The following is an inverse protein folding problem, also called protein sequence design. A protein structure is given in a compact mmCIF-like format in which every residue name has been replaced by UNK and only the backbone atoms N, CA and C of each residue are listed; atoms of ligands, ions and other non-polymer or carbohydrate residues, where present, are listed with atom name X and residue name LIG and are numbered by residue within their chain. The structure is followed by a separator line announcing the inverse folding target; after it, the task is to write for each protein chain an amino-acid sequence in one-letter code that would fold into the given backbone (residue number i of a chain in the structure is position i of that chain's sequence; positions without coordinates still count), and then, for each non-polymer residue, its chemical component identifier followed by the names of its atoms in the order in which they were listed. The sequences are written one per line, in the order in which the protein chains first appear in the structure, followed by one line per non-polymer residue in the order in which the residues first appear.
data_IF_216410430750
#
_entry.id   IF_216410430750
#
_cell.length_a   1.000
_cell.length_b   1.000
_cell.length_c   1.000
_cell.angle_alpha   90.00
_cell.angle_beta   90.00
_cell.angle_gamma   90.00
#
_symmetry.space_group_name_H-M   'P 1'
#
loop_
_entity.id
_entity.type
_entity.pdbx_description
1 polymer ?
#
# COMPACT_ATOMS: atom_id res chain seq x y z
N UNK A 1 12.09 -15.08 10.28
CA UNK A 1 11.66 -15.62 9.41
C UNK A 1 11.78 -14.53 8.32
N UNK A 2 11.64 -15.05 7.11
CA UNK A 2 12.63 -14.05 5.79
C UNK A 2 11.10 -13.81 5.10
N UNK A 3 10.76 -12.37 4.95
CA UNK A 3 9.20 -12.03 4.46
C UNK A 3 9.69 -11.86 2.79
N UNK A 4 10.65 -12.07 2.51
CA UNK A 4 10.90 -11.82 0.99
C UNK A 4 11.85 -13.26 0.30
N UNK A 5 11.18 -14.20 -0.53
CA UNK A 5 11.46 -14.85 -1.10
C UNK A 5 12.59 -14.15 -2.77
N UNK A 6 13.17 -14.09 -2.83
CA UNK A 6 13.88 -12.89 -3.68
C UNK A 6 13.22 -13.66 -5.48
N UNK A 7 13.13 -15.13 -5.60
CA UNK A 7 12.84 -15.51 -6.87
C UNK A 7 11.48 -15.89 -7.17
N UNK A 8 10.43 -15.57 -6.20
CA UNK A 8 8.57 -15.09 -5.39
C UNK A 8 8.90 -13.72 -6.05
N UNK A 9 9.10 -12.90 -5.45
CA UNK A 9 9.46 -11.67 -5.60
C UNK A 9 9.66 -11.17 -7.08
N UNK A 10 10.50 -11.88 -7.76
CA UNK A 10 10.46 -11.66 -9.14
C UNK A 10 9.84 -11.94 -10.31
N UNK A 11 8.82 -13.42 -9.49
CA UNK A 11 8.25 -13.83 -10.46
C UNK A 11 6.62 -12.92 -10.45
N UNK A 12 6.17 -12.24 -8.84
CA UNK A 12 5.28 -10.99 -8.90
C UNK A 12 5.50 -9.76 -9.15
N UNK A 13 6.94 -9.38 -9.73
CA UNK A 13 7.25 -8.29 -10.43
C UNK A 13 6.96 -8.35 -11.60
N UNK A 14 7.33 -9.38 -12.51
CA UNK A 14 7.02 -9.66 -13.50
C UNK A 14 5.77 -9.97 -14.51
N UNK A 15 4.61 -10.42 -13.10
CA UNK A 15 2.97 -10.65 -13.42
C UNK A 15 2.77 -9.47 -13.76
N UNK A 16 3.21 -8.32 -12.13
CA UNK A 16 2.72 -6.82 -12.61
C UNK A 16 3.37 -6.01 -13.76
N UNK A 17 4.27 -6.28 -14.23
CA UNK A 17 4.90 -6.10 -15.86
C UNK A 17 3.97 -6.18 -16.70
N UNK A 18 3.40 -8.17 -16.98
CA UNK A 18 2.69 -8.27 -17.63
C UNK A 18 1.21 -7.88 -17.73
N UNK A 19 0.61 -7.58 -16.40
CA UNK A 19 -0.60 -7.25 -16.49
C UNK A 19 -0.81 -5.53 -16.94
N UNK A 20 0.48 -4.60 -16.77
CA UNK A 20 0.30 -3.50 -17.79
C UNK A 20 0.49 -3.34 -19.11
N UNK A 21 0.87 -4.30 -19.39
CA UNK A 21 0.69 -4.52 -20.97
C UNK A 21 -0.32 -4.94 -21.66
N UNK A 22 -1.48 -5.01 -20.87
CA UNK A 22 -2.94 -5.37 -20.90
C UNK A 22 -3.69 -4.17 -21.38
N UNK A 23 -4.80 -4.35 -22.21
CA UNK A 23 -5.73 -2.98 -22.73
C UNK A 23 -7.05 -3.11 -21.24
N UNK A 24 -6.34 -2.66 -20.08
CA UNK A 24 -7.08 -2.27 -19.12
C UNK A 24 -6.32 -1.17 -17.84
N UNK A 25 -7.07 -0.35 -17.03
CA UNK A 25 -6.54 0.71 -16.93
C UNK A 25 -6.64 0.03 -15.13
N UNK A 26 -5.46 0.17 -14.63
CA UNK A 26 -5.26 -0.10 -13.21
C UNK A 26 -4.32 1.18 -12.20
N UNK A 27 -4.48 0.84 -11.17
CA UNK A 27 -3.64 1.23 -10.11
C UNK A 27 -2.87 0.29 -9.01
N UNK A 28 -1.29 0.15 -8.79
CA UNK A 28 -0.99 -0.35 -8.00
C UNK A 28 -0.64 0.08 -6.50
N UNK A 29 -1.26 -0.75 -5.57
CA UNK A 29 -1.83 -0.81 -4.04
C UNK A 29 -0.82 -1.69 -3.65
N UNK A 30 -0.90 -1.59 -2.36
CA UNK A 30 -0.49 -3.25 -1.49
C UNK A 30 0.92 -2.68 -1.42
N UNK A 31 1.72 -4.03 -1.25
CA UNK A 31 3.12 -4.05 -0.88
C UNK A 31 3.90 -3.30 -2.52
N UNK A 32 3.60 -3.64 -3.73
CA UNK A 32 4.54 -3.33 -4.97
C UNK A 32 3.91 -1.63 -4.95
N UNK A 33 2.93 -1.26 -4.47
CA UNK A 33 2.71 0.49 -4.65
C UNK A 33 4.06 0.35 -3.11
N UNK A 34 4.33 0.54 -2.65
CA UNK A 34 5.16 0.89 -0.98
C UNK A 34 6.45 0.29 -1.71
N UNK A 35 6.64 -0.43 -2.12
CA UNK A 35 8.45 -1.09 -3.19
C UNK A 35 8.23 0.28 -4.14
N UNK A 36 7.79 0.49 -4.66
CA UNK A 36 7.32 1.91 -6.04
C UNK A 36 8.14 3.02 -5.69
N UNK A 37 7.22 3.58 -4.28
CA UNK A 37 7.96 4.67 -3.50
C UNK A 37 8.90 4.75 -3.07
N UNK A 38 9.11 3.39 -2.29
CA UNK A 38 10.89 3.05 -1.27
C UNK A 38 11.28 3.03 -1.91
N UNK A 39 11.39 1.80 -2.76
CA UNK A 39 12.89 0.96 -3.26
C UNK A 39 12.97 0.10 -2.08
N UNK A 40 12.34 -0.44 -1.23
CA UNK A 40 13.00 -1.31 0.03
C UNK A 40 12.81 -2.35 -0.24
N UNK A 41 11.46 -3.15 0.00
CA UNK A 41 10.80 -4.55 0.11
C UNK A 41 9.55 -4.42 -1.09
N UNK A 42 10.10 -5.40 -1.74
CA UNK A 42 9.33 -6.09 -2.84
C UNK A 42 7.81 -6.48 -2.33
N UNK A 43 6.82 -6.89 -3.14
CA UNK A 43 6.18 -7.97 -2.39
C UNK A 43 5.99 -9.14 -3.57
N UNK A 44 5.62 -9.77 -2.57
CA UNK A 44 4.88 -11.71 -3.26
C UNK A 44 3.65 -11.57 -4.14
N UNK A 45 2.72 -10.62 -3.70
CA UNK A 45 1.26 -10.25 -4.36
C UNK A 45 1.38 -9.05 -4.78
N UNK A 46 0.32 -8.98 -5.72
CA UNK A 46 -0.06 -7.92 -6.38
C UNK A 46 -1.48 -7.39 -6.13
N UNK A 47 -1.29 -6.15 -5.39
CA UNK A 47 -2.42 -6.02 -5.45
C UNK A 47 -2.61 -4.29 -6.38
N UNK A 48 -3.93 -4.54 -7.02
CA UNK A 48 -4.49 -3.46 -7.74
C UNK A 48 -6.00 -2.96 -7.69
N UNK A 49 -6.07 -1.71 -8.41
CA UNK A 49 -7.65 -1.02 -8.17
C UNK A 49 -7.77 -1.27 -9.76
N UNK A 50 -8.68 -1.47 -10.23
CA UNK A 50 -8.99 -1.37 -11.75
C UNK A 50 -10.01 0.26 -11.64
N UNK A 51 -9.53 0.84 -12.53
CA UNK A 51 -10.09 2.07 -12.91
C UNK A 51 -11.83 2.01 -13.40
N UNK A 52 -12.18 1.04 -14.26
CA UNK A 52 -13.63 1.12 -14.71
C UNK A 52 -13.93 -0.37 -14.76
N UNK A 53 -15.52 -0.56 -14.16
CA UNK A 53 -15.94 -1.87 -14.08
C UNK A 53 -16.03 -2.69 -15.38
N UNK A 54 -16.23 -2.30 -16.98
CA UNK A 54 -16.05 -2.57 -17.99
C UNK A 54 -14.23 -3.46 -17.85
N UNK A 55 -13.75 -3.50 -17.39
CA UNK A 55 -11.95 -3.52 -17.68
C UNK A 55 -12.30 -5.37 -16.61
N UNK A 56 -13.08 -5.41 -16.33
CA UNK A 56 -13.21 -6.48 -15.77
C UNK A 56 -13.71 -7.66 -15.60
N UNK A 57 -14.62 -7.37 -17.43
CA UNK A 57 -14.94 -8.22 -18.54
C UNK A 57 -13.42 -8.20 -19.65
N UNK A 58 -12.22 -7.90 -19.85
CA UNK A 58 -11.37 -8.03 -20.10
C UNK A 58 -10.33 -9.01 -19.36
N UNK A 59 -10.66 -9.17 -17.79
CA UNK A 59 -9.73 -9.94 -16.36
C UNK A 59 -10.75 -11.15 -16.83
N UNK A 60 -11.66 -11.09 -17.28
CA UNK A 60 -12.55 -12.49 -17.17
C UNK A 60 -12.35 -13.70 -18.28
N UNK A 61 -11.72 -12.25 -19.61
CA UNK A 61 -11.71 -12.97 -20.86
C UNK A 61 -9.92 -13.85 -21.04
N UNK A 62 -9.47 -13.10 -20.20
CA UNK A 62 -7.75 -13.81 -20.29
C UNK A 62 -6.99 -14.35 -19.54
N UNK A 63 -8.11 -14.47 -18.19
CA UNK A 63 -7.70 -15.25 -17.00
C UNK A 63 -9.06 -15.88 -15.96
N UNK A 64 -8.86 -17.31 -15.24
CA UNK A 64 -9.58 -17.65 -14.20
C UNK A 64 -10.15 -16.69 -13.12
N UNK A 65 -10.45 -15.54 -13.24
CA UNK A 65 -11.41 -14.50 -12.57
C UNK A 65 -12.54 -15.16 -11.08
N UNK A 66 -11.80 -15.33 -10.17
CA UNK A 66 -12.71 -15.67 -8.97
C UNK A 66 -13.40 -14.17 -8.04
N UNK A 67 -14.63 -14.33 -7.76
CA UNK A 67 -15.61 -13.23 -7.06
C UNK A 67 -15.05 -13.82 -5.67
N UNK A 68 -14.46 -13.24 -4.41
CA UNK A 68 -14.37 -12.88 -3.54
C UNK A 68 -15.32 -12.53 -2.75
N UNK A 69 -16.58 -12.43 -2.45
CA UNK A 69 -17.92 -11.44 -2.00
C UNK A 69 -17.67 -11.56 -0.01
N UNK A 70 -17.12 -11.99 0.21
CA UNK A 70 -16.63 -12.23 1.65
C UNK A 70 -15.32 -10.92 1.75
N UNK A 71 -14.53 -10.92 1.22
CA UNK A 71 -13.24 -10.01 1.36
C UNK A 71 -13.22 -8.70 0.24
N UNK A 72 -14.85 -8.97 -0.57
CA UNK A 72 -14.71 -7.69 -1.46
C UNK A 72 -14.21 -7.79 -2.55
N UNK A 73 -13.53 -8.55 -3.00
CA UNK A 73 -12.29 -8.46 -4.11
C UNK A 73 -12.58 -9.63 -4.98
N UNK A 74 -12.02 -9.34 -5.93
CA UNK A 74 -11.92 -10.42 -7.25
C UNK A 74 -10.09 -10.36 -6.89
N UNK A 75 -9.98 -12.09 -7.73
CA UNK A 75 -8.62 -12.99 -7.20
C UNK A 75 -8.49 -13.04 -8.82
N UNK A 76 -7.08 -13.01 -9.20
CA UNK A 76 -6.72 -13.97 -10.77
C UNK A 76 -5.41 -14.55 -10.08
N UNK A 77 -4.91 -16.09 -10.76
CA UNK A 77 -3.76 -16.30 -10.82
C UNK A 77 -2.88 -16.06 -11.83
N UNK A 78 -1.81 -15.78 -11.88
CA UNK A 78 -0.85 -15.64 -13.06
C UNK A 78 0.48 -16.52 -12.97
N UNK A 79 0.65 -17.59 -13.53
CA UNK A 79 1.51 -18.59 -12.53
C UNK A 79 1.34 -19.36 -11.11
N UNK A 80 2.37 -18.87 -10.10
CA UNK A 80 2.24 -18.92 -8.94
C UNK A 80 2.04 -18.14 -7.78
N UNK A 81 1.42 -16.60 -8.59
CA UNK A 81 1.13 -15.37 -8.30
C UNK A 81 -0.35 -14.76 -7.85
N UNK A 82 -0.56 -14.89 -7.22
CA UNK A 82 -1.66 -13.96 -6.42
C UNK A 82 -2.04 -12.89 -6.89
N UNK A 83 -2.88 -11.97 -7.17
CA UNK A 83 -2.92 -10.91 -7.80
C UNK A 83 -4.82 -10.62 -7.70
N UNK A 84 -4.78 -9.32 -6.66
CA UNK A 84 -5.91 -9.02 -5.69
C UNK A 84 -6.74 -7.76 -6.58
N UNK A 85 -7.72 -7.87 -6.88
CA UNK A 85 -8.63 -6.74 -8.01
C UNK A 85 -9.41 -6.24 -6.49
N UNK A 86 -9.38 -5.12 -6.62
CA UNK A 86 -10.23 -4.21 -5.98
C UNK A 86 -10.93 -3.55 -7.07
N UNK A 87 -12.35 -3.14 -6.89
CA UNK A 87 -13.43 -2.82 -7.91
C UNK A 87 -14.18 -1.71 -7.57
N UNK A 88 -14.43 -0.64 -8.21
CA UNK A 88 -15.03 0.62 -7.72
C UNK A 88 -16.59 0.19 -7.30
N UNK A 89 -17.41 1.10 -6.08
CA UNK A 89 -18.09 0.22 -5.40
C UNK A 89 -19.05 -0.99 -5.12
N UNK A 90 -18.06 -1.93 -5.10
CA UNK A 90 -17.72 -3.31 -4.83
C UNK A 90 -16.65 -3.52 -3.45
N UNK A 91 -15.75 -3.42 -3.84
CA UNK A 91 -14.59 -3.17 -3.00
C UNK A 91 -14.98 -2.65 -1.17
N UNK A 92 -14.57 -2.98 -0.35
CA UNK A 92 -14.62 -2.62 0.77
C UNK A 92 -12.63 -2.08 1.47
N UNK A 93 -12.29 -1.06 0.85
CA UNK A 93 -11.01 -0.57 0.83
C UNK A 93 -11.00 0.65 1.96
N UNK A 94 -10.12 0.73 3.04
CA UNK A 94 -10.38 2.08 3.90
C UNK A 94 -10.47 3.45 3.02
N UNK A 95 -10.34 3.74 1.81
CA UNK A 95 -10.36 4.53 1.07
C UNK A 95 -11.03 3.76 0.15
N UNK A 96 -12.56 4.55 -0.32
CA UNK A 96 -12.84 3.31 -1.07
C UNK A 96 -12.61 3.55 -2.69
N UNK A 97 -12.57 2.61 -3.35
CA UNK A 97 -11.33 2.17 -4.35
C UNK A 97 -11.70 3.32 -5.80
N UNK A 98 -13.02 3.81 -5.94
CA UNK A 98 -13.49 4.79 -6.72
C UNK A 98 -12.90 5.73 -6.22
N UNK A 99 -12.45 6.44 -5.31
CA UNK A 99 -11.77 7.91 -4.81
C UNK A 99 -10.49 7.46 -4.79
N UNK A 100 -9.64 6.19 -5.08
CA UNK A 100 -7.92 6.14 -4.91
C UNK A 100 -7.90 6.79 -6.27
N UNK A 101 -8.88 6.26 -7.15
CA UNK A 101 -8.22 6.80 -8.43
C UNK A 101 -7.63 8.46 -8.34
N UNK A 102 -8.53 9.10 -7.94
CA UNK A 102 -7.89 10.12 -7.80
C UNK A 102 -6.70 11.10 -7.37
N UNK A 103 -6.12 10.05 -6.31
CA UNK A 103 -4.82 9.82 -5.56
C UNK A 103 -3.85 9.16 -5.96
N UNK A 104 -3.67 8.66 -7.55
CA UNK A 104 -2.47 8.29 -7.84
C UNK A 104 -1.85 8.87 -8.78
N UNK A 105 -0.56 8.20 -8.64
CA UNK A 105 0.39 9.03 -9.54
C UNK A 105 1.79 8.28 -10.00
N UNK A 106 2.24 8.81 -11.32
CA UNK A 106 2.89 7.60 -12.43
C UNK A 106 4.27 7.65 -11.68
N UNK A 107 4.61 6.31 -11.38
CA UNK A 107 5.92 5.74 -10.74
C UNK A 107 7.00 4.97 -11.63
N UNK A 108 7.95 5.41 -11.94
CA UNK A 108 8.15 4.26 -13.01
C UNK A 108 7.14 3.58 -14.44
N UNK A 109 6.76 4.49 -14.53
CA UNK A 109 5.79 4.06 -15.31
C UNK A 109 4.40 3.42 -15.34
N UNK A 110 4.55 2.96 -13.87
CA UNK A 110 3.27 2.38 -13.39
C UNK A 110 2.08 3.45 -12.48
N UNK A 111 0.50 3.75 -12.66
CA UNK A 111 0.16 4.59 -11.93
C UNK A 111 0.07 3.68 -10.37
N UNK A 112 0.05 4.40 -9.64
CA UNK A 112 0.30 4.09 -7.72
C UNK A 112 -0.14 4.97 -7.34
N UNK A 113 -0.75 4.34 -6.50
CA UNK A 113 -1.85 5.30 -5.18
C UNK A 113 -0.70 6.08 -4.61
N UNK A 114 -0.62 7.55 -4.38
CA UNK A 114 0.05 8.49 -3.59
C UNK A 114 0.46 8.34 -2.51
N UNK A 115 1.84 8.24 -1.85
CA UNK A 115 1.81 7.66 -0.29
C UNK A 115 1.47 8.14 0.76
N UNK A 116 0.22 9.13 0.68
CA UNK A 116 -0.35 9.06 1.69
C UNK A 116 -1.94 8.61 1.70
N UNK A 117 -2.54 8.30 0.72
CA UNK A 117 -3.61 7.45 0.78
C UNK A 117 -3.11 6.24 1.12
N UNK A 118 -1.88 5.87 0.05
CA UNK A 118 -0.94 4.00 0.36
C UNK A 118 -1.15 3.93 2.03
N UNK A 119 -0.41 5.08 3.06
CA UNK A 119 -0.53 5.21 3.95
C UNK A 119 -1.43 4.62 5.06
N UNK A 120 -2.48 5.41 4.43
CA UNK A 120 -3.93 5.27 5.08
C UNK A 120 -4.07 3.96 4.89
N UNK A 121 -4.27 3.27 3.73
CA UNK A 121 -4.91 1.70 3.37
C UNK A 121 -3.77 0.64 4.37
N UNK A 122 -2.26 1.53 4.24
CA UNK A 122 -1.75 0.59 5.39
C UNK A 122 -2.07 0.70 6.58
N UNK A 123 -2.23 1.39 7.48
CA UNK A 123 -2.87 1.75 8.60
C UNK A 123 -3.99 0.88 8.53
N UNK A 124 -5.46 1.04 7.68
CA UNK A 124 -6.42 -0.05 8.17
C UNK A 124 -6.20 -1.49 8.10
N UNK A 125 -4.85 -1.83 7.04
CA UNK A 125 -4.59 -2.90 6.92
C UNK A 125 -3.69 -3.79 8.31
N UNK A 126 -3.33 -2.61 8.86
CA UNK A 126 -2.43 -2.77 10.50
C UNK A 126 -3.18 -3.34 11.53
N UNK A 127 -4.33 -2.19 11.35
CA UNK A 127 -5.69 -2.71 12.15
C UNK A 127 -6.03 -3.68 12.36
N UNK A 128 -6.53 -4.09 11.04
CA UNK A 128 -7.52 -5.43 10.89
C UNK A 128 -6.31 -6.99 11.28
N UNK A 129 -5.28 -6.81 11.46
CA UNK A 129 -4.78 -7.64 11.59
C UNK A 129 -3.18 -7.34 12.34
N UNK A 130 -3.59 -6.48 13.46
CA UNK A 130 -2.21 -5.69 14.60
C UNK A 130 -1.68 -7.04 14.84
N UNK A 131 -2.26 -8.22 15.33
CA UNK A 131 -1.51 -9.45 15.97
C UNK A 131 -1.27 -10.53 15.14
N UNK A 132 -0.98 -10.64 14.10
CA UNK A 132 -0.27 -11.28 12.88
C UNK A 132 0.93 -10.96 12.62
N UNK A 133 1.53 -11.87 12.13
CA UNK A 133 3.18 -11.27 10.78
C UNK A 133 2.48 -10.55 10.24
N UNK A 134 0.96 -10.83 9.45
CA UNK A 134 1.01 -9.87 7.89
C UNK A 134 0.54 -8.21 9.19
N UNK A 135 0.61 -7.69 9.93
CA UNK A 135 0.30 -6.90 10.72
C UNK A 135 2.03 -6.31 10.99
N UNK A 136 2.66 -7.10 11.44
CA UNK A 136 3.90 -6.93 11.19
C UNK A 136 4.52 -6.39 10.28
N UNK A 137 4.29 -7.18 8.78
CA UNK A 137 4.54 -6.67 7.69
C UNK A 137 4.38 -4.99 7.10
N UNK A 138 2.87 -4.74 7.33
CA UNK A 138 2.42 -3.35 7.27
C UNK A 138 2.55 -2.36 8.21
N UNK A 139 3.25 -2.53 9.31
CA UNK A 139 4.12 -1.45 10.29
C UNK A 139 5.60 -1.39 9.76
N UNK A 140 6.12 -2.51 9.01
CA UNK A 140 7.37 -1.45 8.49
C UNK A 140 6.96 -1.30 7.54
N UNK A 141 5.80 -1.59 6.48
CA UNK A 141 5.79 -0.94 5.17
C UNK A 141 5.47 0.51 5.39
N UNK A 142 4.36 0.59 6.31
CA UNK A 142 4.25 2.33 7.38
C UNK A 142 5.25 3.05 7.80
N UNK A 143 6.45 2.45 8.22
CA UNK A 143 7.77 3.27 8.62
C UNK A 143 8.13 3.60 7.66
N UNK A 144 9.02 2.31 6.30
CA UNK A 144 9.44 2.86 5.25
C UNK A 144 8.62 3.98 4.14
N UNK A 145 7.93 4.16 4.20
CA UNK A 145 6.73 4.69 3.25
C UNK A 145 7.07 6.35 3.81
N UNK A 146 6.94 6.62 5.91
CA UNK A 146 7.28 7.92 6.10
C UNK A 146 8.81 8.20 6.36
N UNK A 147 9.62 7.41 5.42
CA UNK A 147 11.11 7.28 6.14
C UNK A 147 11.37 7.83 4.57
N UNK A 148 11.06 7.24 3.70
CA UNK A 148 11.71 7.60 2.07
C UNK A 148 10.87 7.74 1.31
N UNK A 149 9.43 7.87 1.37
CA UNK A 149 8.41 7.76 -0.03
C UNK A 149 8.07 9.61 0.43
N UNK A 150 8.50 10.53 0.71
CA UNK A 150 8.35 11.89 0.90
C UNK A 150 6.90 12.35 1.30
N UNK A 151 5.99 12.08 2.22
CA UNK A 151 4.53 12.03 2.81
C UNK A 151 4.77 13.57 2.83
N UNK A 152 3.60 14.11 2.14
CA UNK A 152 2.66 14.80 2.63
C UNK A 152 2.13 15.02 3.30
N UNK A 153 2.31 15.47 4.77
CA UNK A 153 1.62 15.44 5.85
C UNK A 153 0.43 15.92 5.74
N UNK A 154 0.10 17.27 5.35
CA UNK A 154 -0.58 17.98 5.22
C UNK A 154 -2.38 17.60 4.61
N UNK A 155 -1.53 16.99 2.74
CA UNK A 155 -2.33 16.20 2.57
C UNK A 155 -3.02 14.69 2.86
N UNK A 156 -2.13 14.22 3.87
CA UNK A 156 -2.43 12.95 4.81
C UNK A 156 -3.85 13.52 5.47
N UNK A 157 -3.51 14.24 6.44
CA UNK A 157 -4.94 14.83 7.60
C UNK A 157 -5.69 15.18 6.54
N UNK A 158 -6.12 15.89 5.76
CA UNK A 158 -6.92 16.55 4.22
C UNK A 158 -7.99 14.86 4.60
N UNK A 159 -7.03 13.73 3.95
CA UNK A 159 -7.61 12.33 3.97
C UNK A 159 -8.28 12.09 4.75
N UNK A 160 -7.58 11.78 6.24
CA UNK A 160 -8.20 11.32 7.28
C UNK A 160 -8.74 11.97 7.83
N UNK A 161 -9.32 13.50 8.00
CA UNK A 161 -10.55 14.40 8.08
C UNK A 161 -11.99 13.98 6.83
N UNK A 162 -11.16 13.71 5.34
CA UNK A 162 -12.73 13.54 4.83
C UNK A 162 -13.16 12.02 5.05
N UNK A 163 -11.95 11.06 5.27
CA UNK A 163 -12.90 9.55 5.37
C UNK A 163 -13.57 9.28 6.95
N UNK A 164 -13.14 10.48 7.81
CA UNK A 164 -13.70 10.47 9.48
C UNK A 164 -12.62 8.85 9.76
N UNK A 165 -11.49 9.39 9.46
CA UNK A 165 -10.22 7.84 9.82
C UNK A 165 -9.36 8.96 11.21
N UNK A 166 -9.52 10.26 11.48
CA UNK A 166 -8.35 11.11 12.32
C UNK A 166 -7.90 10.21 13.22
N UNK A 167 -8.98 8.87 13.81
CA UNK A 167 -7.87 8.36 14.86
C UNK A 167 -6.65 7.51 14.39
N UNK A 168 -6.52 6.96 13.27
CA UNK A 168 -5.43 7.20 12.38
C UNK A 168 -3.76 7.60 12.97
N UNK A 169 -4.10 9.18 12.62
CA UNK A 169 -3.12 10.09 13.29
C UNK A 169 -2.41 9.63 14.94
N UNK A 170 -3.44 9.04 15.88
CA UNK A 170 -3.23 8.65 17.04
C UNK A 170 -2.27 6.75 17.05
N UNK A 171 -2.80 6.23 15.93
CA UNK A 171 -2.15 5.39 15.69
C UNK A 171 -0.86 5.26 14.93
N UNK A 172 -1.03 5.89 13.99
CA UNK A 172 0.92 7.01 13.64
C UNK A 172 1.39 6.87 14.47
N UNK A 173 1.37 7.74 15.33
CA UNK A 173 2.46 8.00 16.38
C UNK A 173 2.23 6.81 17.24
N UNK A 174 2.11 6.16 17.79
CA UNK A 174 2.23 4.44 18.62
C UNK A 174 2.89 3.98 17.68
N UNK A 175 3.09 3.53 16.00
CA UNK A 175 4.13 2.49 15.12
C UNK A 175 4.92 3.71 15.29
N UNK A 176 5.01 4.85 15.17
CA UNK A 176 6.47 5.24 15.16
C UNK A 176 7.29 5.11 16.35
N UNK A 177 6.49 5.44 17.35
CA UNK A 177 7.16 5.71 18.68
C UNK A 177 7.93 4.36 19.15
N UNK A 178 6.70 3.19 18.65
CA UNK A 178 7.19 1.69 19.23
C UNK A 178 7.84 0.94 18.27
N UNK A 179 8.46 1.40 17.11
CA UNK A 179 8.62 1.03 15.98
C UNK A 179 10.44 -0.16 16.24
N UNK A 180 10.33 -1.15 16.34
CA UNK A 180 11.66 -1.76 16.56
C UNK A 180 12.54 -2.82 15.60
N UNK A 181 11.68 -2.51 14.49
CA UNK A 181 12.34 -3.68 13.61
C UNK A 181 13.46 -2.95 12.38
N UNK A 182 14.54 -1.91 13.25
CA UNK A 182 15.46 -1.23 12.49
C UNK A 182 16.30 -2.62 11.61
N UNK A 183 16.37 -3.24 11.48
CA UNK A 183 17.01 -4.40 10.64
C UNK A 183 16.19 -3.79 8.99
N UNK A 184 15.13 -3.95 8.78
CA UNK A 184 14.67 -3.71 7.70
C UNK A 184 14.25 -1.94 7.43
N UNK A 185 14.97 -1.31 7.66
CA UNK A 185 15.23 0.05 7.37
C UNK A 185 16.22 0.47 6.72
N UNK A 186 17.08 -0.21 6.62
CA UNK A 186 18.11 0.25 5.70
C UNK A 186 19.18 1.74 6.08
N UNK A 187 18.80 1.43 7.07
CA UNK A 187 19.31 2.71 8.08
C UNK A 187 20.25 1.96 9.75
N UNK A 188 21.44 2.61 9.96
CA UNK A 188 21.72 2.48 11.40
C UNK A 188 21.00 3.19 12.59
N UNK A 189 21.29 2.19 13.54
CA UNK A 189 20.03 2.63 14.56
C UNK A 189 20.20 4.42 14.77
N UNK A 190 21.48 5.11 14.92
CA UNK A 190 22.00 6.97 14.97
C UNK A 190 21.09 7.67 13.76
N UNK A 191 21.24 7.41 12.58
CA UNK A 191 20.48 7.74 11.46
C UNK A 191 18.97 7.45 11.70
N UNK A 192 18.49 6.22 12.19
CA UNK A 192 17.24 6.43 12.25
C UNK A 192 16.38 6.86 13.50
N UNK A 193 17.19 7.50 14.60
CA UNK A 193 16.82 8.05 15.91
C UNK A 193 16.77 9.54 15.36
N UNK A 194 17.34 10.26 14.38
CA UNK A 194 17.13 11.45 13.88
C UNK A 194 16.07 11.44 13.03
N UNK A 195 16.02 10.70 12.27
CA UNK A 195 15.45 10.96 11.19
C UNK A 195 13.41 10.57 11.95
N UNK A 196 13.64 9.97 13.24
CA UNK A 196 12.17 9.51 13.96
C UNK A 196 11.95 10.77 14.36
N UNK A 197 12.68 11.59 15.18
CA UNK A 197 12.85 12.73 15.76
C UNK A 197 11.85 13.80 14.78
N UNK A 198 12.64 13.88 13.28
CA UNK A 198 12.00 14.74 12.67
C UNK A 198 10.74 14.37 12.01
N UNK A 199 10.40 13.45 12.31
CA UNK A 199 9.21 12.77 11.58
C UNK A 199 8.17 13.83 12.79
N UNK A 200 8.76 13.14 13.94
CA UNK A 200 7.03 13.63 15.34
C UNK A 200 7.09 15.21 15.27
N UNK A 201 8.60 15.90 14.92
CA UNK A 201 8.54 17.40 15.08
C UNK A 201 7.31 17.38 13.74
N UNK A 202 7.78 17.34 12.43
CA UNK A 202 6.82 17.28 11.54
C UNK A 202 5.05 16.73 11.49
N UNK A 203 5.34 16.40 11.95
CA UNK A 203 3.80 15.63 12.92
C UNK A 203 3.30 16.73 13.55
N UNK A 204 3.83 17.47 14.51
CA UNK A 204 3.56 18.24 15.54
C UNK A 204 3.56 19.13 14.70
N UNK A 205 3.62 19.96 14.03
CA UNK A 205 3.51 21.02 13.18
C UNK A 205 2.40 20.82 12.31
N UNK A 206 2.37 20.15 11.67
CA UNK A 206 1.14 19.98 10.96
C UNK A 206 -0.37 19.65 11.47
N UNK A 207 -0.09 18.54 12.64
CA UNK A 207 -1.65 18.76 13.69
C UNK A 207 -2.13 19.53 14.49
N UNK A 208 -1.29 20.64 14.34
CA UNK A 208 -1.96 22.18 15.08
C UNK A 208 -1.83 23.46 14.18
N UNK A 209 -2.29 23.30 13.18
CA UNK A 209 -2.57 24.16 12.23
C UNK A 209 -4.22 24.04 11.80
#
# INVERSE_FOLDING_TARGET
MEFWNSALTEKSWNALVQLRQKKFDFIVIGGWAAYLWTRLHKSKDVDIVIKNFEDLAILKRGYDLVKNDHLKKYEIKVEEIDIDIYVPYFSELTIPADELINHAAVVQGFEVVKPEALLILKQGAELDRERSVKGGKDRIDIMTLILYADIDFDEYFKLLKKYKLEFFYERLKNIISNFKDIKYIEMNPREFKLRKEGIVERLKMTAGS
#
